data_IF_797805312462
#
_entry.id   IF_797805312462
#
_cell.length_a   1.000
_cell.length_b   1.000
_cell.length_c   1.000
_cell.angle_alpha   90.00
_cell.angle_beta   90.00
_cell.angle_gamma   90.00
#
_symmetry.space_group_name_H-M   'P 1'
#
loop_
_entity.id
_entity.type
_entity.pdbx_description
1 polymer ?
#
# COMPACT_ATOMS: atom_id res chain seq x y z
N UNK A 1 11.78 -8.11 5.37
CA UNK A 1 10.58 -7.36 6.08
C UNK A 1 11.03 -5.77 5.90
N UNK A 2 10.06 -4.88 5.36
CA UNK A 2 10.78 -3.06 4.79
C UNK A 2 9.96 -2.63 6.06
N UNK A 3 10.09 -1.21 6.57
CA UNK A 3 9.62 -0.56 7.79
C UNK A 3 9.74 0.81 6.64
N UNK A 4 8.70 1.47 6.36
CA UNK A 4 8.26 2.88 6.29
C UNK A 4 7.99 3.65 7.32
N UNK A 5 8.80 4.25 8.49
CA UNK A 5 8.39 5.16 9.34
C UNK A 5 8.79 6.43 8.86
N UNK A 6 7.50 7.69 9.58
CA UNK A 6 7.37 8.55 8.80
C UNK A 6 7.25 10.24 9.91
N UNK A 7 7.66 9.39 11.35
CA UNK A 7 7.30 10.19 12.27
C UNK A 7 8.19 11.38 12.13
N UNK A 8 9.22 12.20 11.34
CA UNK A 8 9.89 13.23 11.18
C UNK A 8 9.81 13.90 9.68
N UNK A 9 8.96 13.46 8.91
CA UNK A 9 8.93 13.62 7.50
C UNK A 9 7.62 13.97 6.77
N UNK A 10 7.34 15.50 7.33
CA UNK A 10 6.01 15.94 6.61
C UNK A 10 6.15 16.29 5.25
N UNK A 11 5.52 15.54 4.09
CA UNK A 11 5.38 16.07 3.19
C UNK A 11 5.81 14.97 1.97
N UNK A 12 6.27 13.58 2.63
CA UNK A 12 7.54 12.91 1.99
C UNK A 12 7.02 12.58 0.74
N UNK A 13 7.60 11.67 -0.32
CA UNK A 13 7.25 10.98 -1.19
C UNK A 13 8.33 9.80 -1.25
N UNK A 14 7.87 8.74 -0.97
CA UNK A 14 8.07 7.58 -0.90
C UNK A 14 8.26 6.19 -2.07
N UNK A 15 8.91 5.99 -2.49
CA UNK A 15 8.97 5.32 -3.59
C UNK A 15 9.78 3.74 -3.61
N UNK A 16 9.36 2.65 -3.46
CA UNK A 16 10.12 1.39 -2.98
C UNK A 16 9.68 0.19 -4.30
N UNK A 17 10.23 0.34 -5.23
CA UNK A 17 9.97 -0.25 -6.59
C UNK A 17 11.47 -1.20 -7.08
N UNK A 18 10.43 -2.17 -5.64
CA UNK A 18 11.36 -3.48 -5.44
C UNK A 18 10.94 -4.53 -5.01
N UNK A 19 11.03 -6.20 -4.88
CA UNK A 19 10.57 -7.22 -4.74
C UNK A 19 10.51 -7.21 -2.98
N UNK A 20 9.10 -6.84 -2.32
CA UNK A 20 9.05 -6.70 -0.80
C UNK A 20 8.33 -8.05 -0.60
N UNK A 21 9.04 -8.49 0.75
CA UNK A 21 8.22 -9.48 1.23
C UNK A 21 6.79 -8.76 1.91
N UNK A 22 6.97 -8.20 2.58
CA UNK A 22 6.54 -7.52 3.87
C UNK A 22 6.84 -6.29 4.11
N UNK A 23 5.59 -5.57 3.93
CA UNK A 23 5.71 -4.11 3.97
C UNK A 23 4.84 -2.98 5.61
N UNK A 24 5.88 -2.38 6.14
CA UNK A 24 4.65 -1.75 7.56
C UNK A 24 5.56 -0.23 6.78
N UNK A 25 3.84 0.21 7.13
CA UNK A 25 4.29 1.58 6.89
C UNK A 25 3.38 2.33 8.33
N UNK A 26 3.92 3.00 8.69
CA UNK A 26 3.46 3.61 10.52
C UNK A 26 4.22 4.87 10.71
N UNK A 27 2.99 5.80 11.08
CA UNK A 27 2.50 6.79 11.72
C UNK A 27 3.04 8.03 10.97
N UNK A 28 2.87 7.71 9.44
CA UNK A 28 3.29 8.65 8.15
C UNK A 28 2.12 10.06 8.41
N UNK A 29 2.44 10.80 7.96
CA UNK A 29 1.48 12.21 7.61
C UNK A 29 1.78 12.79 6.49
N UNK A 30 0.75 13.06 5.78
CA UNK A 30 0.73 13.94 4.43
C UNK A 30 1.70 13.24 3.90
N UNK A 31 2.06 11.84 3.60
CA UNK A 31 2.65 11.51 3.00
C UNK A 31 2.26 10.29 1.50
N UNK A 32 2.82 10.58 0.58
CA UNK A 32 2.41 9.83 -0.82
C UNK A 32 3.58 8.75 -0.94
N UNK A 33 3.42 7.33 -0.43
CA UNK A 33 4.05 5.80 -0.21
C UNK A 33 3.62 5.28 -2.00
N UNK A 34 5.00 5.05 -2.44
CA UNK A 34 4.58 4.13 -3.75
C UNK A 34 5.31 2.73 -3.35
N UNK A 35 4.69 1.86 -3.27
CA UNK A 35 4.63 -0.08 -3.32
C UNK A 35 5.06 -0.69 -4.18
N UNK A 36 6.35 -1.22 -4.88
CA UNK A 36 6.27 -2.33 -5.83
C UNK A 36 5.14 -3.54 -5.27
N UNK A 37 5.19 -4.55 -5.59
CA UNK A 37 4.68 -5.54 -5.70
C UNK A 37 5.17 -6.25 -4.21
N UNK A 38 4.64 -6.25 -3.63
CA UNK A 38 4.27 -6.96 -1.98
C UNK A 38 4.31 -8.38 -2.02
N UNK A 39 4.93 -9.52 -1.99
CA UNK A 39 4.89 -11.05 -1.53
C UNK A 39 3.47 -11.60 -0.99
N UNK A 40 3.88 -10.54 0.23
CA UNK A 40 2.85 -10.89 1.33
C UNK A 40 1.49 -10.22 1.94
N UNK A 41 2.27 -8.80 3.29
CA UNK A 41 1.10 -8.10 3.71
C UNK A 41 1.93 -7.13 3.86
N UNK A 42 1.07 -6.11 3.49
CA UNK A 42 0.97 -4.55 3.69
C UNK A 42 0.04 -4.41 5.08
N UNK A 43 0.83 -3.77 6.16
CA UNK A 43 0.36 -3.12 7.12
C UNK A 43 0.51 -1.63 7.19
N UNK A 44 -0.66 -1.04 7.26
CA UNK A 44 -0.73 0.65 7.50
C UNK A 44 -1.06 0.93 9.07
N UNK A 45 -0.55 1.63 10.21
CA UNK A 45 -0.86 1.87 11.05
C UNK A 45 -0.72 3.53 11.20
N UNK A 46 -1.70 4.04 12.36
CA UNK A 46 -1.34 5.61 12.49
C UNK A 46 -0.84 6.41 11.52
N UNK A 47 -1.69 6.21 10.22
CA UNK A 47 -1.55 7.06 9.11
C UNK A 47 -2.63 8.23 9.04
N UNK A 48 -1.73 9.51 8.74
CA UNK A 48 -3.61 10.68 8.71
C UNK A 48 -2.85 11.40 7.45
N UNK A 49 -3.89 11.66 6.52
CA UNK A 49 -3.50 12.14 4.81
C UNK A 49 -2.79 11.51 3.83
N UNK A 50 -2.37 10.66 3.83
CA UNK A 50 -1.45 9.91 3.16
C UNK A 50 -2.18 8.57 1.80
N UNK A 51 -1.21 9.08 0.72
CA UNK A 51 -1.51 8.37 -0.50
C UNK A 51 -1.04 7.17 -0.56
N UNK A 52 -1.78 5.88 -0.70
CA UNK A 52 -0.57 4.70 -0.94
C UNK A 52 -1.12 3.64 -1.66
N UNK A 53 0.14 3.48 -2.80
CA UNK A 53 -0.18 2.43 -3.96
C UNK A 53 0.38 1.60 -3.78
N UNK A 54 0.06 0.40 -3.67
CA UNK A 54 0.94 -1.13 -3.72
C UNK A 54 -0.60 -2.29 -3.98
N UNK A 55 0.74 -3.28 -4.30
CA UNK A 55 -0.15 -4.49 -4.57
C UNK A 55 0.53 -5.62 -3.74
N UNK A 56 -0.55 -6.47 -2.90
CA UNK A 56 -0.26 -7.28 -2.13
C UNK A 56 -0.93 -8.48 -1.93
N UNK A 57 -1.03 -9.59 -0.94
CA UNK A 57 -1.82 -10.44 -0.97
C UNK A 57 -2.68 -10.35 0.18
N UNK A 58 -2.40 -9.94 1.06
CA UNK A 58 -3.11 -9.47 2.35
C UNK A 58 -3.09 -7.93 2.72
N UNK A 59 -4.23 -6.93 2.98
CA UNK A 59 -3.53 -5.83 3.54
C UNK A 59 -4.40 -5.56 4.84
N UNK A 60 -3.92 -4.71 5.85
CA UNK A 60 -4.12 -4.12 7.36
C UNK A 60 -4.04 -2.97 7.02
N UNK A 61 -4.84 -2.36 7.69
CA UNK A 61 -4.84 -1.05 7.99
C UNK A 61 -5.64 -0.81 9.58
N UNK A 62 -5.30 0.22 10.27
CA UNK A 62 -5.12 0.23 11.60
C UNK A 62 -4.99 1.71 11.64
N UNK A 63 -5.87 2.49 12.55
CA UNK A 63 -6.03 4.17 13.05
C UNK A 63 -5.23 5.26 11.84
N UNK A 64 -5.81 5.00 10.54
CA UNK A 64 -5.75 5.51 9.69
C UNK A 64 -6.72 6.85 9.47
N UNK A 65 -6.46 7.88 8.74
CA UNK A 65 -7.34 8.64 8.83
C UNK A 65 -7.07 9.70 7.02
N UNK A 66 -8.21 9.57 6.93
CA UNK A 66 -8.15 10.43 4.91
C UNK A 66 -7.21 9.81 4.18
N UNK A 67 -7.19 8.43 4.23
CA UNK A 67 -5.94 7.72 3.62
C UNK A 67 -6.75 7.00 2.22
N UNK A 68 -6.33 7.81 1.36
CA UNK A 68 -6.15 7.19 -0.36
C UNK A 68 -5.76 6.26 -0.38
N UNK A 69 -5.48 4.68 -0.67
CA UNK A 69 -5.05 3.71 -1.12
C UNK A 69 -5.66 3.27 -2.72
N UNK A 70 -4.58 2.94 -3.64
CA UNK A 70 -4.47 2.44 -4.80
C UNK A 70 -4.43 1.20 -4.85
N UNK A 71 -4.67 0.12 -4.35
CA UNK A 71 -4.73 -1.31 -3.74
C UNK A 71 -4.84 -2.68 -4.65
N UNK A 72 -4.27 -3.56 -5.12
CA UNK A 72 -4.52 -4.71 -5.65
C UNK A 72 -3.89 -5.59 -4.12
N UNK A 73 -5.19 -6.48 -4.33
CA UNK A 73 -5.25 -7.82 -3.17
C UNK A 73 -6.07 -8.53 -3.37
N UNK A 74 -5.16 -9.84 -3.21
CA UNK A 74 -5.85 -11.07 -3.95
C UNK A 74 -6.85 -12.00 -2.59
N UNK A 75 -6.36 -11.38 -1.35
CA UNK A 75 -7.63 -11.50 0.02
C UNK A 75 -8.46 -10.07 0.56
N UNK A 76 -9.67 -10.37 1.08
CA UNK A 76 -10.44 -9.42 1.53
C UNK A 76 -9.33 -8.06 2.54
N UNK A 77 -9.46 -6.99 2.06
CA UNK A 77 -8.84 -5.55 3.08
C UNK A 77 -9.26 -5.82 4.02
N UNK A 78 -8.48 -5.68 5.65
CA UNK A 78 -8.76 -5.32 6.66
C UNK A 78 -8.70 -4.38 7.21
N UNK A 79 -9.95 -3.47 7.57
CA UNK A 79 -9.77 -2.21 8.15
C UNK A 79 -10.08 -2.35 9.95
N UNK A 80 -9.66 -1.68 10.56
CA UNK A 80 -9.64 -1.54 11.82
C UNK A 80 -9.99 0.13 12.18
N UNK A 81 -10.60 0.64 13.42
CA UNK A 81 -10.47 2.02 13.85
C UNK A 81 -10.39 3.13 12.74
N UNK A 82 -10.29 2.99 11.47
CA UNK A 82 -10.11 4.13 10.66
C UNK A 82 -11.25 4.81 10.10
N UNK A 83 -10.91 5.85 9.78
CA UNK A 83 -12.07 7.12 8.72
C UNK A 83 -11.87 7.89 7.91
N UNK A 84 -12.61 8.15 6.96
CA UNK A 84 -12.31 8.72 5.54
C UNK A 84 -11.31 7.98 5.03
N UNK A 85 -11.68 6.37 4.35
CA UNK A 85 -11.02 5.37 3.66
C UNK A 85 -11.39 5.98 2.16
N UNK A 86 -10.22 6.14 1.04
CA UNK A 86 -11.27 5.59 -0.14
C UNK A 86 -9.91 4.65 -0.76
N UNK A 87 -10.51 4.16 -1.84
CA UNK A 87 -9.79 3.17 -2.60
C UNK A 87 -10.19 2.82 -3.54
N UNK A 88 -9.14 2.55 -4.42
CA UNK A 88 -9.11 2.40 -5.94
C UNK A 88 -8.61 1.38 -6.37
N UNK A 89 -8.79 0.88 -7.73
CA UNK A 89 -7.98 -0.11 -8.15
C UNK A 89 -6.24 0.20 -8.22
N UNK A 90 -5.50 -0.76 -8.20
CA UNK A 90 -4.05 -0.20 -8.49
C UNK A 90 -4.02 -0.22 -10.32
N UNK A 91 -2.84 1.17 -10.84
CA UNK A 91 -2.55 1.09 -12.06
C UNK A 91 -0.93 1.85 -11.85
N UNK A 92 -0.46 1.00 -11.75
CA UNK A 92 0.89 1.44 -11.53
C UNK A 92 1.81 0.58 -13.22
N UNK A 93 2.06 1.29 -13.67
CA UNK A 93 2.96 0.63 -14.93
C UNK A 93 4.55 1.43 -14.69
N UNK A 94 5.54 0.63 -14.87
CA UNK A 94 7.15 0.70 -15.01
C UNK A 94 7.45 -0.83 -15.90
N UNK A 95 8.77 -0.34 -16.24
CA UNK A 95 9.10 -1.25 -17.29
C UNK A 95 9.76 -2.38 -16.69
N UNK A 96 10.34 -2.03 -15.50
CA UNK A 96 10.46 -3.65 -14.20
C UNK A 96 9.68 -4.06 -14.08
N UNK A 97 8.59 -3.72 -13.73
CA UNK A 97 7.47 -4.70 -12.94
C UNK A 97 7.14 -5.83 -14.28
N UNK A 98 7.27 -5.45 -15.16
CA UNK A 98 6.62 -6.77 -16.80
C UNK A 98 7.65 -8.40 -15.63
N UNK A 99 8.85 -8.10 -15.15
CA UNK A 99 9.92 -9.04 -14.68
C UNK A 99 9.67 -9.98 -12.78
N UNK A 100 8.57 -8.66 -12.61
CA UNK A 100 8.81 -8.88 -11.13
C UNK A 100 7.29 -9.29 -10.73
N UNK A 101 6.33 -8.99 -11.26
CA UNK A 101 4.84 -9.33 -11.32
C UNK A 101 4.44 -10.87 -11.57
N UNK A 102 3.99 -11.93 -10.05
CA UNK A 102 4.11 -12.82 -10.44
C UNK A 102 2.61 -13.17 -11.08
N UNK A 103 2.74 -14.27 -11.70
CA UNK A 103 1.51 -14.63 -12.51
C UNK A 103 0.31 -14.73 -12.41
N UNK A 104 -0.10 -14.62 -11.70
CA UNK A 104 -1.44 -14.32 -10.98
C UNK A 104 -1.72 -12.82 -10.53
N UNK A 105 -0.93 -11.72 -10.56
CA UNK A 105 -1.28 -10.68 -10.30
C UNK A 105 -1.79 -9.84 -11.44
N UNK A 106 -2.17 -10.29 -12.90
CA UNK A 106 -2.58 -9.38 -13.78
C UNK A 106 -4.25 -9.75 -13.77
N UNK A 107 -4.86 -9.95 -13.25
CA UNK A 107 -6.00 -10.18 -12.80
C UNK A 107 -6.88 -10.31 -11.47
N UNK A 108 -6.98 -9.19 -10.66
CA UNK A 108 -8.04 -8.95 -9.88
C UNK A 108 -9.05 -8.18 -9.63
N UNK A 109 -10.23 -8.40 -10.12
CA UNK A 109 -11.63 -7.85 -10.19
C UNK A 109 -10.82 -6.98 -8.41
N UNK A 110 -10.89 -5.37 -8.24
CA UNK A 110 -11.26 -4.99 -7.46
C UNK A 110 -12.74 -5.28 -7.26
N UNK A 111 -13.21 -6.45 -6.15
CA UNK A 111 -14.83 -6.04 -5.87
C UNK A 111 -14.88 -5.21 -4.60
N UNK A 112 -16.26 -4.01 -5.11
CA UNK A 112 -15.60 -3.23 -4.51
C UNK A 112 -17.47 -3.71 -3.32
#
# INVERSE_FOLDING_TARGET
MITASGTRLPNAFIYLLDHINTLFIDECKNCSIIAGPVQTSLFVRKCTNCNILASCQQYRMRDCNSVTTFLACTSAPIIESSSELKFAPYQLSYPELKVSSSPGCMYFKCYI
#
